data_IF_287214577644
#
_entry.id   IF_287214577644
#
_cell.length_a   1.000
_cell.length_b   1.000
_cell.length_c   1.000
_cell.angle_alpha   90.00
_cell.angle_beta   90.00
_cell.angle_gamma   90.00
#
_symmetry.space_group_name_H-M   'P 1'
#
loop_
_entity.id
_entity.type
_entity.pdbx_description
1 polymer ?
#
# COMPACT_ATOMS: atom_id res chain seq x y z
N UNK A 1 3.62 28.35 -2.58
CA UNK A 1 4.77 28.76 -3.44
C UNK A 1 5.76 27.68 -2.85
N UNK A 2 6.60 26.90 -4.21
CA UNK A 2 7.50 25.95 -4.03
C UNK A 2 9.17 26.93 -3.79
N UNK A 3 10.02 26.88 -3.23
CA UNK A 3 11.44 27.52 -3.05
C UNK A 3 12.44 26.23 -3.45
N UNK A 4 12.97 26.50 -4.52
CA UNK A 4 14.20 25.76 -5.11
C UNK A 4 15.48 26.13 -4.73
N UNK A 5 16.48 25.21 -3.70
CA UNK A 5 17.61 25.17 -2.98
C UNK A 5 18.49 24.18 -3.94
N UNK A 6 19.89 24.97 -4.04
CA UNK A 6 21.01 23.97 -4.40
C UNK A 6 21.90 24.28 -3.69
N UNK A 7 23.10 23.09 -3.14
CA UNK A 7 24.39 23.58 -2.25
C UNK A 7 25.23 23.21 -3.32
N UNK A 8 26.41 23.78 -2.71
CA UNK A 8 27.64 23.47 -3.38
C UNK A 8 28.19 21.90 -3.34
N UNK A 9 27.90 21.14 -2.91
CA UNK A 9 27.35 19.53 -2.59
C UNK A 9 26.83 18.76 -3.74
N UNK A 10 26.34 19.54 -4.59
CA UNK A 10 25.23 19.22 -5.53
C UNK A 10 23.76 18.79 -5.13
N UNK A 11 23.77 18.93 -3.76
CA UNK A 11 22.00 18.47 -3.88
C UNK A 11 20.94 19.69 -4.01
N UNK A 12 20.09 19.29 -4.77
CA UNK A 12 19.00 20.11 -5.10
C UNK A 12 17.76 19.65 -4.61
N UNK A 13 16.74 20.68 -3.86
CA UNK A 13 15.85 20.08 -3.50
C UNK A 13 14.75 21.43 -3.40
N UNK A 14 13.21 20.92 -3.52
CA UNK A 14 12.39 22.33 -3.45
C UNK A 14 11.63 22.21 -2.21
N UNK A 15 11.50 23.19 -1.36
CA UNK A 15 10.54 23.22 -0.28
C UNK A 15 9.44 24.14 -0.53
N UNK A 16 8.32 23.50 0.44
CA UNK A 16 6.83 23.59 0.39
C UNK A 16 6.39 23.70 1.67
N UNK A 17 5.44 24.35 2.51
CA UNK A 17 4.76 24.10 3.22
C UNK A 17 3.77 23.51 2.98
N UNK A 18 3.27 22.07 3.37
CA UNK A 18 2.06 21.14 2.61
C UNK A 18 1.15 21.30 4.03
N UNK A 19 0.05 20.58 3.33
CA UNK A 19 -0.93 19.61 4.59
C UNK A 19 -1.32 18.57 3.93
N UNK A 20 -0.32 17.59 5.18
CA UNK A 20 0.40 16.16 4.83
C UNK A 20 -0.98 15.27 5.77
N UNK A 21 -1.42 13.97 5.34
CA UNK A 21 -2.25 13.91 5.63
C UNK A 21 -1.26 12.55 6.47
N UNK A 22 -0.79 11.99 8.06
CA UNK A 22 -0.34 11.68 8.19
C UNK A 22 -0.96 10.06 8.39
N UNK A 23 -2.06 9.73 8.72
CA UNK A 23 -3.16 8.55 8.78
C UNK A 23 -4.73 9.20 8.15
N UNK A 24 -5.38 7.97 9.14
CA UNK A 24 -6.70 8.18 8.47
C UNK A 24 -7.71 9.19 9.06
N UNK A 25 -7.54 9.98 9.96
CA UNK A 25 -7.87 11.65 10.54
C UNK A 25 -6.94 12.60 10.62
N UNK A 26 -5.57 12.21 10.51
CA UNK A 26 -5.08 13.95 11.23
C UNK A 26 -4.13 14.60 9.78
N UNK A 27 -4.74 15.56 9.54
CA UNK A 27 -3.67 16.28 8.17
C UNK A 27 -2.69 17.45 9.46
N UNK A 28 -1.63 17.55 9.01
CA UNK A 28 -0.67 18.66 9.64
C UNK A 28 0.06 19.44 8.92
N UNK A 29 0.04 20.36 9.19
CA UNK A 29 1.06 21.32 8.27
C UNK A 29 2.32 21.28 8.52
N UNK A 30 3.11 20.45 7.16
CA UNK A 30 4.49 20.32 7.68
C UNK A 30 5.54 20.71 6.60
N UNK A 31 6.61 21.22 6.69
CA UNK A 31 7.49 21.46 6.31
C UNK A 31 7.89 20.05 5.23
N UNK A 32 7.86 20.20 4.08
CA UNK A 32 7.70 19.23 2.80
C UNK A 32 8.87 19.81 1.89
N UNK A 33 10.17 19.00 1.74
CA UNK A 33 11.45 18.31 1.20
C UNK A 33 11.60 17.81 -0.01
N UNK A 34 11.27 18.15 -1.17
CA UNK A 34 11.66 17.36 -2.19
C UNK A 34 12.79 17.21 -2.58
N UNK A 35 13.71 16.40 -2.44
CA UNK A 35 15.00 16.06 -3.28
C UNK A 35 15.32 15.65 -4.77
N UNK A 36 16.00 16.42 -5.60
CA UNK A 36 15.49 16.01 -7.08
C UNK A 36 16.61 15.86 -7.27
N UNK A 37 18.11 16.05 -6.63
CA UNK A 37 19.67 15.41 -6.93
C UNK A 37 19.86 15.44 -5.56
N UNK A 38 20.71 14.22 -5.59
CA UNK A 38 21.52 14.14 -4.96
C UNK A 38 23.35 14.46 -5.00
N UNK A 39 23.96 14.53 -3.96
CA UNK A 39 25.66 14.52 -4.28
C UNK A 39 26.17 13.21 -4.22
N UNK A 40 26.97 12.98 -5.32
CA UNK A 40 27.93 12.02 -5.67
C UNK A 40 27.85 10.81 -4.35
N UNK A 41 28.02 11.00 -3.44
CA UNK A 41 28.22 10.59 -2.10
C UNK A 41 26.46 9.68 -2.10
N UNK A 42 25.44 10.64 -1.99
CA UNK A 42 24.52 10.22 -1.83
C UNK A 42 24.22 10.79 -0.51
N UNK A 43 24.49 11.35 0.39
CA UNK A 43 24.24 12.52 1.23
C UNK A 43 23.96 13.67 1.74
N UNK A 44 22.79 13.25 2.64
CA UNK A 44 21.83 15.05 2.46
C UNK A 44 21.69 15.29 4.15
N UNK A 45 21.61 14.75 4.82
CA UNK A 45 20.64 14.84 6.30
C UNK A 45 21.46 15.82 7.34
N UNK A 46 22.59 16.15 6.55
CA UNK A 46 23.57 17.22 7.88
C UNK A 46 22.88 18.81 6.80
N UNK A 47 23.18 18.76 5.71
CA UNK A 47 22.61 20.14 5.07
C UNK A 47 21.24 20.20 5.29
N UNK A 48 20.39 18.81 5.35
CA UNK A 48 19.00 19.18 5.31
C UNK A 48 18.15 19.90 6.97
N UNK A 49 19.20 19.31 8.00
CA UNK A 49 19.35 19.83 9.13
C UNK A 49 19.55 21.18 9.28
N UNK A 50 20.80 21.50 8.63
CA UNK A 50 21.20 22.86 8.82
C UNK A 50 20.31 23.93 8.21
N UNK A 51 19.59 23.78 7.22
CA UNK A 51 19.06 24.34 6.35
C UNK A 51 17.20 24.71 6.67
N UNK A 52 16.75 23.35 7.21
CA UNK A 52 15.70 23.07 7.11
C UNK A 52 15.46 21.93 8.55
N UNK A 53 16.10 22.45 9.94
CA UNK A 53 15.66 21.92 10.73
C UNK A 53 14.06 21.38 11.29
N UNK A 54 13.02 21.79 10.54
CA UNK A 54 11.73 21.55 11.12
C UNK A 54 11.31 20.81 10.34
N UNK A 55 11.84 19.93 9.06
CA UNK A 55 11.68 19.17 8.28
C UNK A 55 10.47 18.19 8.40
N UNK A 56 9.40 18.19 8.43
CA UNK A 56 8.45 16.91 8.56
C UNK A 56 8.48 16.12 7.51
N UNK A 57 8.31 16.40 6.29
CA UNK A 57 8.32 15.77 4.59
C UNK A 57 9.41 15.34 4.39
N UNK A 58 9.99 14.10 3.53
CA UNK A 58 11.06 13.90 2.87
C UNK A 58 10.75 13.13 1.84
N UNK A 59 10.56 13.44 -0.04
CA UNK A 59 10.20 12.84 -0.67
C UNK A 59 11.57 13.00 -1.57
N UNK A 60 11.63 11.86 -2.24
CA UNK A 60 12.94 11.58 -3.22
C UNK A 60 12.12 11.32 -4.73
N UNK A 61 12.08 12.63 -5.18
CA UNK A 61 11.86 12.22 -7.06
C UNK A 61 12.74 13.20 -7.93
N UNK A 62 13.97 12.10 -7.88
CA UNK A 62 15.31 12.56 -8.15
C UNK A 62 14.83 12.69 -9.85
N UNK A 63 15.39 13.43 -10.43
CA UNK A 63 15.41 13.74 -11.92
C UNK A 63 15.96 12.65 -12.87
N UNK A 64 14.98 12.59 -13.84
CA UNK A 64 15.04 11.12 -14.43
C UNK A 64 16.58 11.30 -15.57
N UNK A 65 17.52 12.14 -14.83
CA UNK A 65 18.20 12.45 -16.18
C UNK A 65 19.77 11.99 -16.44
N UNK A 66 20.09 11.27 -15.12
CA UNK A 66 21.60 10.56 -15.50
C UNK A 66 21.96 9.04 -15.51
N UNK A 67 22.16 8.28 -16.17
CA UNK A 67 22.58 6.96 -16.84
C UNK A 67 23.26 6.18 -15.66
N UNK A 68 23.52 7.04 -14.16
CA UNK A 68 23.82 6.48 -12.82
C UNK A 68 22.25 6.40 -11.99
N UNK A 69 22.62 5.01 -11.45
CA UNK A 69 21.61 4.45 -10.71
C UNK A 69 21.90 5.67 -9.19
N UNK A 70 21.15 5.82 -8.81
CA UNK A 70 21.28 7.17 -7.54
C UNK A 70 21.55 6.91 -6.34
N UNK A 71 22.16 6.87 -5.66
CA UNK A 71 22.57 6.27 -4.33
C UNK A 71 21.66 7.30 -2.83
N UNK A 72 20.99 6.45 -2.38
CA UNK A 72 20.61 7.65 -1.09
C UNK A 72 20.94 7.01 0.21
N UNK A 73 22.21 7.75 0.59
CA UNK A 73 22.60 7.68 1.85
C UNK A 73 21.59 7.94 3.20
N UNK A 74 21.29 7.62 4.06
CA UNK A 74 20.39 7.68 5.14
C UNK A 74 21.16 8.05 6.65
N UNK A 75 22.25 8.09 6.32
CA UNK A 75 23.30 8.18 7.52
C UNK A 75 22.79 9.99 8.27
N UNK A 76 22.97 9.70 9.30
CA UNK A 76 22.34 11.12 10.05
C UNK A 76 21.35 11.29 9.87
N UNK A 77 19.95 10.43 9.64
CA UNK A 77 18.58 11.04 9.13
C UNK A 77 17.86 11.27 10.27
N UNK A 78 18.46 9.92 11.99
CA UNK A 78 18.24 10.06 12.90
C UNK A 78 18.09 11.42 13.26
N UNK A 79 18.88 12.30 12.88
CA UNK A 79 19.06 14.10 13.50
C UNK A 79 17.88 14.49 13.13
N UNK A 80 17.40 14.38 11.97
CA UNK A 80 15.63 14.74 11.42
C UNK A 80 14.56 14.63 12.54
N UNK A 81 14.50 15.00 13.83
CA UNK A 81 13.47 14.71 14.71
C UNK A 81 12.29 14.89 14.55
N UNK A 82 11.94 16.05 14.06
CA UNK A 82 10.33 16.02 13.08
C UNK A 82 9.75 15.05 11.87
N UNK A 83 11.05 14.71 11.44
CA UNK A 83 10.56 13.53 10.12
C UNK A 83 9.73 12.52 10.40
N UNK A 84 8.26 12.79 9.84
CA UNK A 84 7.18 11.84 9.72
C UNK A 84 7.05 11.22 8.71
N UNK A 85 7.38 11.49 7.44
CA UNK A 85 7.12 11.08 6.06
C UNK A 85 8.32 10.54 5.25
N UNK A 86 8.24 9.62 5.08
CA UNK A 86 9.84 9.64 3.84
C UNK A 86 8.94 8.71 3.08
N UNK A 87 9.31 8.99 1.63
CA UNK A 87 8.62 8.68 0.48
C UNK A 87 9.87 8.52 -0.72
N UNK A 88 10.57 7.01 -0.85
CA UNK A 88 11.77 6.96 -1.74
C UNK A 88 11.12 6.14 -2.77
N UNK A 89 10.79 6.61 -3.93
CA UNK A 89 10.38 6.34 -5.07
C UNK A 89 11.47 6.22 -5.71
N UNK A 90 12.46 4.56 -6.37
CA UNK A 90 13.67 4.45 -7.05
C UNK A 90 13.30 3.11 -7.35
N UNK A 91 13.55 2.81 -8.92
CA UNK A 91 13.88 1.23 -9.13
C UNK A 91 14.94 1.18 -9.05
N UNK A 92 15.92 1.59 -8.57
CA UNK A 92 17.72 1.25 -8.52
C UNK A 92 18.09 1.88 -7.48
N UNK A 93 17.50 2.17 -6.29
CA UNK A 93 18.86 2.79 -5.30
C UNK A 93 19.09 1.94 -4.20
N UNK A 94 20.55 1.93 -4.17
CA UNK A 94 21.15 1.18 -3.32
C UNK A 94 20.72 1.77 -1.73
N UNK A 95 20.53 1.75 -0.71
CA UNK A 95 20.40 2.74 0.58
C UNK A 95 21.21 2.06 1.28
N UNK A 96 22.32 2.83 2.32
CA UNK A 96 23.37 2.04 2.77
C UNK A 96 22.19 2.54 4.23
N UNK A 97 22.57 1.66 5.21
CA UNK A 97 22.20 2.16 6.52
C UNK A 97 23.51 1.78 7.45
N UNK A 98 24.89 2.16 7.45
CA UNK A 98 25.41 1.30 8.73
C UNK A 98 25.47 1.48 9.99
N UNK A 99 25.07 1.97 10.55
CA UNK A 99 25.06 2.16 12.03
C UNK A 99 23.90 3.06 12.71
N UNK A 100 22.87 3.25 12.03
CA UNK A 100 21.87 4.74 12.32
C UNK A 100 20.91 3.73 13.16
N UNK A 101 20.15 5.06 14.28
CA UNK A 101 18.86 4.64 14.88
C UNK A 101 17.85 4.95 13.85
N UNK A 102 17.46 4.56 12.50
CA UNK A 102 16.52 5.07 11.84
C UNK A 102 15.21 4.66 12.42
N UNK A 103 14.92 3.59 13.21
CA UNK A 103 14.17 3.19 14.05
C UNK A 103 13.47 4.27 15.35
N UNK A 104 14.12 4.90 15.48
CA UNK A 104 14.26 6.09 16.46
C UNK A 104 13.59 7.09 15.80
N UNK A 105 13.21 6.99 14.20
CA UNK A 105 12.41 8.33 13.88
C UNK A 105 10.65 8.36 14.66
N UNK A 106 10.42 9.29 14.28
CA UNK A 106 8.77 8.93 14.83
C UNK A 106 8.13 8.76 13.08
N UNK A 107 8.26 8.48 12.52
CA UNK A 107 7.69 8.16 11.28
C UNK A 107 6.51 7.36 11.51
N UNK A 108 5.31 8.39 11.07
CA UNK A 108 4.31 7.84 10.91
C UNK A 108 3.53 7.40 9.18
N UNK A 109 4.46 7.44 8.05
CA UNK A 109 4.08 6.91 6.95
C UNK A 109 5.42 6.76 6.48
N UNK A 110 5.80 5.57 5.99
CA UNK A 110 6.51 5.11 5.01
C UNK A 110 6.39 4.67 3.57
N UNK A 111 6.94 5.21 2.46
CA UNK A 111 6.83 4.73 1.38
C UNK A 111 8.09 3.91 0.39
N UNK A 112 8.01 3.11 0.06
CA UNK A 112 9.35 3.05 -0.65
C UNK A 112 9.24 1.63 -1.22
N UNK A 113 10.27 1.34 -2.75
CA UNK A 113 10.87 0.14 -2.63
C UNK A 113 11.89 0.07 -1.68
N UNK A 114 11.63 -1.70 -1.76
CA UNK A 114 12.37 -3.11 -0.70
C UNK A 114 13.46 -2.71 -0.80
N UNK A 115 14.51 -2.49 0.03
CA UNK A 115 15.59 -2.61 0.34
C UNK A 115 16.26 -3.25 1.28
N UNK A 116 16.86 -4.53 1.61
CA UNK A 116 16.88 -5.30 3.10
C UNK A 116 17.80 -4.83 3.45
N UNK A 117 17.74 -4.78 4.77
CA UNK A 117 18.63 -4.07 5.92
C UNK A 117 17.74 -3.06 6.26
N UNK A 118 17.36 -1.83 5.26
CA UNK A 118 17.09 -0.38 5.37
C UNK A 118 15.66 -0.18 5.50
N UNK A 119 14.70 -1.35 4.44
CA UNK A 119 13.24 -0.81 4.63
C UNK A 119 13.38 -1.55 6.65
N UNK A 120 13.55 -2.66 6.94
CA UNK A 120 13.66 -3.28 8.23
C UNK A 120 13.72 -1.93 9.37
N UNK A 121 15.33 -1.48 8.97
CA UNK A 121 14.69 -0.18 10.28
C UNK A 121 13.69 0.69 10.04
N UNK A 122 13.37 1.12 8.91
CA UNK A 122 12.82 2.64 8.94
C UNK A 122 11.14 1.77 9.33
N UNK A 123 10.76 0.29 8.79
CA UNK A 123 9.15 -0.04 9.48
C UNK A 123 9.32 0.03 10.89
N UNK A 124 10.40 -0.63 11.27
CA UNK A 124 10.54 -0.51 12.91
C UNK A 124 9.91 0.64 13.46
N UNK A 125 9.55 1.99 12.78
CA UNK A 125 9.57 3.49 14.05
C UNK A 125 8.06 2.91 14.86
N UNK A 126 8.01 3.72 15.93
CA UNK A 126 6.98 2.80 16.93
C UNK A 126 5.61 3.18 16.73
N UNK A 127 5.34 4.52 16.04
CA UNK A 127 4.67 5.73 15.32
C UNK A 127 4.17 5.24 14.33
N UNK A 128 4.96 4.23 13.40
CA UNK A 128 4.26 3.88 12.08
C UNK A 128 2.83 3.24 11.99
N UNK A 129 2.23 3.92 10.97
CA UNK A 129 0.78 3.91 11.01
C UNK A 129 0.06 3.25 9.11
N UNK A 130 1.12 3.47 8.71
CA UNK A 130 1.10 3.41 6.66
C UNK A 130 2.04 3.12 6.64
N UNK A 131 2.52 2.06 5.62
CA UNK A 131 3.26 1.29 5.00
C UNK A 131 2.69 1.31 3.63
N UNK A 132 3.56 1.77 2.72
CA UNK A 132 3.39 1.23 1.46
C UNK A 132 5.19 0.70 0.92
N UNK A 133 4.99 -0.42 0.55
CA UNK A 133 6.60 -1.26 -0.15
C UNK A 133 6.16 -1.87 -1.81
N UNK A 134 7.16 -1.33 -2.29
CA UNK A 134 7.10 -2.37 -3.50
C UNK A 134 8.47 -3.77 -3.61
N UNK A 135 8.11 -4.54 -4.00
CA UNK A 135 9.12 -5.57 -4.24
C UNK A 135 9.48 -6.35 -2.53
N UNK A 136 8.89 -5.93 -1.92
CA UNK A 136 8.88 -6.53 -0.36
C UNK A 136 8.48 -8.17 -0.31
N UNK A 137 9.01 -8.97 1.01
CA UNK A 137 8.09 -10.21 0.67
C UNK A 137 7.15 -9.92 1.85
N UNK A 138 6.63 -10.54 1.80
CA UNK A 138 5.33 -10.48 2.85
C UNK A 138 5.57 -10.39 4.29
N UNK A 139 6.81 -11.22 4.28
CA UNK A 139 7.43 -11.29 6.19
C UNK A 139 7.80 -10.34 7.02
N UNK A 140 8.04 -9.51 5.59
CA UNK A 140 8.55 -8.07 6.27
C UNK A 140 8.05 -7.39 7.75
N UNK A 141 6.40 -7.64 7.57
CA UNK A 141 5.22 -7.41 8.31
C UNK A 141 5.58 -7.96 9.68
N UNK A 142 6.65 -9.02 10.07
CA UNK A 142 6.98 -9.66 11.15
C UNK A 142 7.92 -8.79 11.84
N UNK A 143 7.73 -7.19 11.21
CA UNK A 143 9.25 -6.21 11.88
C UNK A 143 8.25 -4.84 12.30
N UNK A 144 7.12 -5.25 12.02
CA UNK A 144 6.02 -3.64 11.63
C UNK A 144 5.88 -3.75 13.58
N UNK A 145 5.54 -2.01 13.21
CA UNK A 145 4.65 -2.00 15.24
C UNK A 145 3.50 -2.43 14.63
N UNK A 146 2.74 -2.70 16.55
CA UNK A 146 1.45 -2.32 16.72
C UNK A 146 0.63 -1.05 16.27
N UNK A 147 1.16 0.04 16.29
CA UNK A 147 0.61 1.11 15.42
C UNK A 147 0.58 1.20 14.31
N UNK A 148 0.56 -0.11 13.25
CA UNK A 148 0.41 -0.57 12.12
C UNK A 148 -0.91 -0.39 11.59
N UNK A 149 -1.67 0.31 10.81
CA UNK A 149 -3.02 0.34 10.42
C UNK A 149 -3.54 -0.05 8.75
N UNK A 150 -2.74 0.69 7.91
CA UNK A 150 -2.65 0.17 6.89
C UNK A 150 -1.38 -0.25 5.63
N UNK A 151 -1.81 -1.16 4.74
CA UNK A 151 -0.48 -1.93 4.43
C UNK A 151 -0.52 -1.88 2.90
N UNK A 152 0.31 -1.57 2.26
CA UNK A 152 0.46 -1.50 0.87
C UNK A 152 1.66 -2.34 0.06
N UNK A 153 0.90 -3.38 -0.06
CA UNK A 153 2.11 -4.34 -0.79
C UNK A 153 2.25 -4.14 -2.22
N UNK A 154 2.99 -3.27 -2.95
CA UNK A 154 3.03 -3.70 -4.82
C UNK A 154 4.37 -4.67 -4.57
N UNK A 155 3.66 -5.47 -5.93
CA UNK A 155 5.16 -6.34 -6.71
C UNK A 155 5.50 -7.57 -5.80
N UNK A 156 4.76 -8.29 -4.53
CA UNK A 156 5.48 -9.16 -3.57
C UNK A 156 5.61 -9.84 -4.09
N UNK A 157 7.14 -10.48 -3.85
CA UNK A 157 7.79 -11.06 -4.14
C UNK A 157 8.01 -12.43 -3.48
N UNK A 158 7.28 -12.66 -2.53
CA UNK A 158 6.84 -14.07 -1.63
C UNK A 158 5.81 -13.75 -0.65
N UNK A 159 4.47 -14.78 -0.86
CA UNK A 159 3.61 -14.65 -0.22
C UNK A 159 3.05 -16.18 1.03
N UNK A 160 3.91 -16.89 1.01
CA UNK A 160 3.64 -18.58 1.45
C UNK A 160 3.75 -18.25 2.78
N UNK A 161 4.78 -17.52 3.26
CA UNK A 161 5.02 -17.03 4.83
C UNK A 161 3.57 -17.18 5.82
N UNK A 162 3.33 -18.38 6.52
CA UNK A 162 2.15 -18.01 7.19
C UNK A 162 2.41 -17.29 8.16
N UNK A 163 3.59 -17.22 9.68
CA UNK A 163 3.60 -16.39 10.10
C UNK A 163 3.10 -14.62 10.06
N UNK A 164 3.36 -14.53 8.74
CA UNK A 164 3.28 -12.97 8.22
C UNK A 164 2.04 -12.57 7.88
N UNK A 165 0.95 -13.71 7.84
CA UNK A 165 -0.52 -13.24 7.68
C UNK A 165 -0.23 -13.20 8.82
N UNK A 166 -0.36 -14.19 10.05
CA UNK A 166 -0.60 -13.39 11.61
C UNK A 166 -0.88 -12.12 11.99
N UNK A 167 0.30 -11.81 11.36
CA UNK A 167 0.49 -10.28 11.43
C UNK A 167 -0.68 -8.89 11.05
N UNK A 168 -1.83 -9.31 10.26
CA UNK A 168 -2.80 -8.89 9.85
C UNK A 168 -3.80 -8.54 10.50
N UNK A 169 -4.36 -9.32 11.50
CA UNK A 169 -5.12 -9.37 12.52
C UNK A 169 -5.13 -7.57 13.36
N UNK A 170 -3.98 -6.56 13.56
CA UNK A 170 -3.83 -5.84 13.66
C UNK A 170 -4.15 -4.43 13.18
N UNK A 171 -4.41 -4.68 12.13
CA UNK A 171 -4.59 -3.59 10.80
C UNK A 171 -5.88 -3.35 10.17
N UNK A 172 -6.43 -2.65 10.01
CA UNK A 172 -7.27 -1.85 9.32
C UNK A 172 -7.53 -2.51 7.99
N UNK A 173 -6.32 -1.90 7.08
CA UNK A 173 -6.97 -2.04 5.65
C UNK A 173 -5.09 -2.79 5.42
N UNK A 174 -5.32 -3.79 4.51
CA UNK A 174 -4.67 -4.52 3.01
C UNK A 174 -4.70 -4.35 2.20
N UNK A 175 -3.85 -3.77 1.02
CA UNK A 175 -4.11 -3.63 -0.17
C UNK A 175 -2.15 -4.78 -0.43
N UNK A 176 -2.92 -5.62 -1.33
CA UNK A 176 -1.79 -5.95 -2.29
C UNK A 176 -1.95 -5.78 -4.07
N UNK A 177 -0.77 -5.60 -4.61
CA UNK A 177 -0.80 -4.68 -5.73
C UNK A 177 0.30 -5.43 -7.04
N UNK A 178 -0.01 -5.56 -8.08
CA UNK A 178 0.99 -5.58 -9.08
C UNK A 178 1.65 -6.78 -8.99
N UNK A 179 1.06 -8.13 -8.36
CA UNK A 179 1.57 -8.83 -8.05
C UNK A 179 1.81 -10.59 -8.46
N UNK A 180 2.41 -11.41 -8.74
CA UNK A 180 2.64 -12.74 -9.33
C UNK A 180 1.56 -13.24 -8.97
N UNK A 181 2.46 -14.70 -8.01
CA UNK A 181 1.01 -15.51 -7.41
C UNK A 181 1.38 -14.75 -5.70
N UNK A 182 0.42 -14.87 -5.14
CA UNK A 182 0.26 -14.80 -4.15
C UNK A 182 -0.65 -15.67 -3.67
N UNK A 183 -0.24 -16.56 -2.44
CA UNK A 183 -1.03 -17.64 -1.73
C UNK A 183 -1.54 -16.61 -0.06
N UNK A 184 -3.20 -16.98 -0.17
CA UNK A 184 -3.67 -16.39 1.07
C UNK A 184 -3.68 -17.18 2.02
N UNK A 185 -3.33 -17.14 3.12
CA UNK A 185 -3.52 -17.88 4.39
C UNK A 185 -4.07 -16.66 5.42
N UNK A 186 -5.48 -17.56 5.88
CA UNK A 186 -6.06 -17.01 7.11
C UNK A 186 -5.20 -16.31 8.73
N UNK A 187 -5.54 -15.21 9.26
CA UNK A 187 -4.82 -14.87 10.48
C UNK A 187 -5.11 -15.55 11.53
N UNK A 188 -4.43 -16.02 12.35
CA UNK A 188 -5.57 -16.49 13.82
C UNK A 188 -6.81 -15.84 14.46
N UNK A 189 -7.03 -14.71 14.29
CA UNK A 189 -8.00 -13.73 15.15
C UNK A 189 -9.11 -13.21 14.24
N UNK A 190 -8.46 -12.40 12.99
CA UNK A 190 -9.35 -11.38 12.13
C UNK A 190 -8.75 -10.59 10.78
N UNK A 191 -9.49 -10.63 10.02
CA UNK A 191 -8.89 -10.28 8.64
C UNK A 191 -8.80 -8.84 8.96
N UNK A 192 -7.69 -7.88 8.60
CA UNK A 192 -8.49 -6.72 8.27
C UNK A 192 -9.56 -6.29 7.70
N UNK A 193 -9.93 -4.94 8.32
CA UNK A 193 -11.72 -4.28 7.52
C UNK A 193 -11.40 -4.65 6.31
N UNK A 194 -10.52 -4.18 5.51
CA UNK A 194 -10.84 -4.03 3.80
C UNK A 194 -9.19 -4.80 3.33
N UNK A 195 -9.45 -6.02 2.81
CA UNK A 195 -8.49 -6.78 2.11
C UNK A 195 -8.72 -6.45 0.60
N UNK A 196 -7.76 -5.50 -0.39
CA UNK A 196 -7.72 -5.52 -1.36
C UNK A 196 -6.44 -6.30 -2.56
N UNK A 197 -6.90 -7.10 -3.46
CA UNK A 197 -6.15 -7.56 -4.61
C UNK A 197 -6.16 -6.79 -5.81
N UNK A 198 -5.63 -6.23 -6.14
CA UNK A 198 -5.54 -5.55 -7.19
C UNK A 198 -4.26 -5.93 -8.14
N UNK A 199 -4.14 -5.97 -9.25
CA UNK A 199 -3.49 -6.74 -11.03
C UNK A 199 -2.73 -7.49 -10.11
N UNK A 200 -3.33 -8.70 -9.77
CA UNK A 200 -2.46 -9.98 -9.40
C UNK A 200 -2.72 -11.28 -10.49
N UNK A 201 -1.88 -12.30 -10.98
CA UNK A 201 -1.44 -12.88 -11.46
C UNK A 201 -2.11 -13.99 -11.34
N UNK A 202 -1.86 -14.61 -10.65
CA UNK A 202 -2.67 -15.73 -9.44
C UNK A 202 -2.91 -15.67 -7.88
N UNK A 203 -4.01 -15.58 -7.31
CA UNK A 203 -4.63 -15.84 -5.91
C UNK A 203 -4.78 -17.29 -5.63
N UNK A 204 -4.33 -17.60 -5.02
CA UNK A 204 -4.19 -19.01 -4.20
C UNK A 204 -4.81 -19.09 -2.63
N UNK A 205 -5.57 -20.33 -2.90
CA UNK A 205 -6.35 -20.72 -1.33
C UNK A 205 -7.11 -19.37 -0.26
N UNK A 206 -7.33 -18.41 -1.15
CA UNK A 206 -8.13 -18.02 -0.86
C UNK A 206 -9.65 -17.95 -0.37
N UNK A 207 -10.20 -18.77 -1.28
CA UNK A 207 -11.45 -19.72 -1.00
C UNK A 207 -11.52 -20.17 0.87
N UNK A 208 -10.24 -21.49 0.64
CA UNK A 208 -9.73 -22.03 1.92
C UNK A 208 -9.78 -20.82 3.37
N UNK A 209 -9.23 -20.31 2.89
CA UNK A 209 -9.08 -19.11 3.77
C UNK A 209 -10.06 -18.10 4.24
N UNK A 210 -10.67 -17.78 3.52
CA UNK A 210 -12.00 -17.17 3.63
C UNK A 210 -12.96 -18.32 4.26
N UNK A 211 -13.20 -19.49 3.97
CA UNK A 211 -13.82 -20.53 4.91
C UNK A 211 -13.28 -20.50 6.25
N UNK A 212 -12.14 -20.59 6.49
CA UNK A 212 -11.52 -20.46 7.92
C UNK A 212 -12.29 -19.14 8.85
N UNK A 213 -11.78 -18.13 7.58
CA UNK A 213 -12.47 -16.66 8.48
C UNK A 213 -12.78 -15.84 7.25
N UNK A 214 -13.97 -15.81 7.43
CA UNK A 214 -14.75 -14.85 6.36
C UNK A 214 -14.11 -13.16 6.53
N UNK A 215 -13.95 -12.20 5.36
CA UNK A 215 -13.75 -11.58 4.63
C UNK A 215 -14.60 -10.45 5.67
N UNK A 216 -14.16 -9.08 6.03
CA UNK A 216 -15.44 -8.06 6.22
C UNK A 216 -15.77 -7.02 4.76
N UNK A 217 -14.77 -6.76 4.12
CA UNK A 217 -14.27 -6.29 3.05
C UNK A 217 -13.64 -6.70 1.56
N UNK A 218 -13.69 -7.26 0.84
CA UNK A 218 -13.16 -8.03 -0.10
C UNK A 218 -12.91 -6.65 -1.60
N UNK A 219 -11.70 -6.17 -2.32
CA UNK A 219 -11.85 -5.93 -3.28
C UNK A 219 -11.25 -6.38 -4.18
N UNK A 220 -11.52 -7.10 -5.46
CA UNK A 220 -10.44 -8.10 -6.26
C UNK A 220 -10.54 -6.91 -7.63
N UNK A 221 -9.54 -6.88 -8.18
CA UNK A 221 -9.92 -5.61 -9.18
C UNK A 221 -8.20 -6.79 -10.42
N UNK A 222 -8.29 -6.75 -11.36
CA UNK A 222 -7.33 -7.14 -12.36
C UNK A 222 -6.88 -8.89 -12.10
N UNK A 223 -7.49 -9.55 -11.35
CA UNK A 223 -7.31 -10.85 -10.93
C UNK A 223 -7.31 -11.81 -12.05
N UNK A 224 -5.67 -12.41 -12.78
CA UNK A 224 -5.92 -13.31 -13.79
C UNK A 224 -6.36 -14.08 -13.89
N UNK A 225 -6.03 -15.24 -12.38
CA UNK A 225 -6.08 -16.62 -12.04
C UNK A 225 -6.78 -16.51 -10.74
N UNK A 226 -8.12 -16.50 -10.59
CA UNK A 226 -8.64 -17.15 -8.94
C UNK A 226 -8.98 -18.25 -8.49
N UNK A 227 -8.22 -18.55 -7.67
CA UNK A 227 -8.17 -19.56 -6.89
C UNK A 227 -8.27 -21.46 -7.53
N UNK A 228 -7.29 -21.67 -8.54
CA UNK A 228 -7.71 -22.74 -9.30
C UNK A 228 -8.34 -23.88 -8.46
N UNK A 229 -9.26 -24.48 -8.97
CA UNK A 229 -9.89 -26.13 -9.00
C UNK A 229 -11.15 -24.98 -7.76
N UNK A 230 -10.92 -23.90 -6.84
CA UNK A 230 -11.89 -23.69 -6.16
C UNK A 230 -13.02 -22.85 -7.02
N UNK A 231 -14.77 -23.02 -6.27
CA UNK A 231 -16.04 -22.03 -6.78
C UNK A 231 -15.23 -20.54 -6.03
N UNK A 232 -15.60 -19.88 -6.50
CA UNK A 232 -15.54 -18.31 -6.73
C UNK A 232 -17.14 -18.42 -5.67
N UNK A 233 -18.06 -19.20 -6.10
CA UNK A 233 -19.22 -18.81 -4.97
C UNK A 233 -18.99 -19.63 -3.46
N UNK A 234 -17.73 -20.67 -3.73
CA UNK A 234 -17.56 -20.79 -2.04
C UNK A 234 -16.88 -19.83 -1.08
N UNK A 235 -16.29 -18.86 -1.61
CA UNK A 235 -15.72 -17.41 -1.04
C UNK A 235 -16.83 -17.26 0.37
N UNK A 236 -16.69 -16.60 1.66
CA UNK A 236 -17.05 -16.08 2.56
C UNK A 236 -16.42 -14.94 3.12
N UNK A 237 -17.35 -14.10 2.27
CA UNK A 237 -17.15 -12.57 3.11
C UNK A 237 -18.45 -11.89 3.15
N UNK A 238 -18.24 -10.59 4.22
CA UNK A 238 -19.15 -10.09 3.87
C UNK A 238 -19.99 -9.13 2.98
N UNK A 239 -18.95 -8.79 1.83
CA UNK A 239 -19.16 -7.81 1.31
C UNK A 239 -18.15 -8.09 0.28
N UNK A 240 -18.04 -8.01 -1.03
CA UNK A 240 -16.86 -8.84 -2.32
C UNK A 240 -17.54 -7.80 -3.24
N UNK A 241 -16.63 -6.03 -3.55
CA UNK A 241 -16.01 -6.02 -4.78
C UNK A 241 -15.72 -6.31 -5.69
N UNK A 242 -15.80 -6.75 -7.02
CA UNK A 242 -15.05 -6.75 -8.07
C UNK A 242 -14.98 -6.07 -9.02
N UNK A 243 -14.31 -5.12 -9.45
CA UNK A 243 -13.62 -4.37 -10.35
C UNK A 243 -12.83 -4.98 -11.80
N UNK A 244 -13.00 -3.97 -12.91
CA UNK A 244 -12.63 -4.31 -14.04
C UNK A 244 -13.09 -2.84 -14.78
N UNK A 245 -11.79 -2.61 -15.87
CA UNK A 245 -11.78 -1.43 -16.90
C UNK A 245 -12.90 -1.64 -17.52
N UNK A 246 -12.55 -2.94 -18.83
CA UNK A 246 -13.78 -2.87 -19.86
C UNK A 246 -14.00 -4.27 -19.78
N UNK A 247 -13.52 -4.90 -19.22
CA UNK A 247 -14.05 -6.62 -19.56
C UNK A 247 -14.10 -7.53 -17.97
N UNK A 248 -15.26 -8.45 -17.41
CA UNK A 248 -15.20 -8.79 -16.38
C UNK A 248 -13.90 -10.20 -16.62
N UNK A 249 -13.29 -10.43 -15.59
CA UNK A 249 -12.26 -11.44 -15.71
C UNK A 249 -12.97 -12.66 -16.21
N UNK A 250 -12.39 -13.67 -17.22
CA UNK A 250 -13.07 -14.90 -17.36
C UNK A 250 -13.81 -15.73 -16.54
N UNK A 251 -12.75 -15.90 -15.20
CA UNK A 251 -12.73 -16.65 -14.09
C UNK A 251 -14.62 -16.53 -13.34
N UNK A 252 -14.72 -15.30 -13.67
CA UNK A 252 -16.26 -14.62 -13.08
C UNK A 252 -17.47 -14.97 -14.14
N UNK A 253 -17.24 -15.01 -15.26
CA UNK A 253 -18.18 -15.20 -16.42
C UNK A 253 -18.50 -16.23 -16.42
N UNK A 254 -17.40 -17.34 -16.14
CA UNK A 254 -17.39 -19.03 -16.57
C UNK A 254 -18.52 -19.23 -14.99
N UNK A 255 -18.14 -18.84 -14.12
CA UNK A 255 -18.95 -19.25 -12.67
C UNK A 255 -20.27 -18.12 -12.86
N UNK A 256 -20.25 -17.40 -13.34
CA UNK A 256 -21.88 -16.56 -13.73
C UNK A 256 -23.00 -17.30 -13.39
N UNK A 257 -23.18 -18.34 -14.15
CA UNK A 257 -24.18 -19.15 -14.52
C UNK A 257 -24.37 -19.89 -13.19
N UNK A 258 -23.90 -20.20 -12.56
CA UNK A 258 -23.92 -21.03 -12.08
C UNK A 258 -24.01 -20.45 -9.98
N UNK A 259 -24.17 -18.49 -9.85
CA UNK A 259 -24.84 -17.85 -9.29
C UNK A 259 -26.02 -17.96 -8.04
N UNK A 260 -25.44 -18.06 -6.50
CA UNK A 260 -26.22 -18.59 -5.79
C UNK A 260 -27.75 -17.23 -6.00
N UNK A 261 -29.03 -17.58 -5.60
CA UNK A 261 -29.84 -16.56 -5.66
C UNK A 261 -30.06 -15.14 -5.29
N UNK A 262 -29.11 -15.79 -3.83
CA UNK A 262 -29.03 -14.17 -3.15
C UNK A 262 -27.42 -13.57 -3.08
N UNK A 263 -26.82 -14.15 -4.63
CA UNK A 263 -25.19 -13.12 -4.63
C UNK A 263 -25.50 -11.95 -4.53
N UNK A 264 -26.25 -10.81 -5.11
CA UNK A 264 -26.36 -9.72 -5.26
C UNK A 264 -26.25 -8.92 -3.45
N UNK A 265 -26.91 -9.82 -2.59
CA UNK A 265 -27.28 -9.67 -1.15
C UNK A 265 -25.58 -9.14 -0.60
N UNK A 266 -24.04 -9.90 -1.62
CA UNK A 266 -22.54 -9.68 -1.06
C UNK A 266 -21.42 -9.39 -2.12
N UNK A 267 -22.46 -9.75 -3.52
CA UNK A 267 -21.53 -9.40 -4.64
C UNK A 267 -21.80 -7.88 -5.12
N UNK A 268 -20.57 -7.23 -5.25
CA UNK A 268 -20.95 -5.85 -6.05
C UNK A 268 -20.11 -5.95 -7.24
N UNK A 269 -20.77 -5.79 -8.65
CA UNK A 269 -19.67 -5.75 -9.64
C UNK A 269 -19.86 -5.10 -10.65
N UNK A 270 -19.52 -4.13 -11.34
CA UNK A 270 -19.82 -3.27 -12.43
C UNK A 270 -20.53 -4.10 -13.30
N UNK A 271 -21.77 -3.37 -14.14
CA UNK A 271 -22.94 -4.06 -15.05
C UNK A 271 -21.77 -4.59 -16.02
N UNK A 272 -22.16 -5.49 -16.83
CA UNK A 272 -21.46 -6.04 -18.31
C UNK A 272 -22.87 -6.69 -19.16
N UNK A 273 -22.98 -7.24 -20.42
CA UNK A 273 -23.48 -8.08 -21.09
C UNK A 273 -22.78 -8.73 -20.60
N UNK A 274 -21.64 -9.90 -20.77
CA UNK A 274 -21.72 -11.17 -20.28
C UNK A 274 -21.58 -11.39 -18.69
N UNK A 275 -22.37 -10.50 -18.06
CA UNK A 275 -22.72 -11.03 -16.37
C UNK A 275 -24.29 -10.61 -16.75
N UNK A 276 -25.51 -10.93 -16.70
CA UNK A 276 -26.61 -10.87 -16.91
C UNK A 276 -27.29 -10.64 -15.82
N UNK A 277 -27.91 -9.61 -15.70
CA UNK A 277 -28.61 -9.43 -14.03
C UNK A 277 -27.52 -8.79 -13.43
N UNK A 278 -25.98 -8.48 -13.82
CA UNK A 278 -25.84 -7.40 -12.35
C UNK A 278 -25.96 -6.00 -12.69
N UNK A 279 -27.28 -5.42 -13.43
CA UNK A 279 -27.21 -3.79 -13.38
C UNK A 279 -28.53 -3.45 -11.59
N UNK A 280 -28.82 -4.60 -11.15
CA UNK A 280 -30.12 -4.25 -10.24
C UNK A 280 -29.06 -4.25 -8.74
N UNK A 281 -27.92 -3.77 -8.96
CA UNK A 281 -27.59 -3.69 -7.52
C UNK A 281 -27.11 -2.25 -7.11
N UNK A 282 -27.46 -1.20 -7.75
CA UNK A 282 -26.69 -0.04 -8.06
C UNK A 282 -28.19 1.40 -8.09
N UNK A 283 -29.25 0.99 -8.59
CA UNK A 283 -30.54 1.71 -8.71
C UNK A 283 -31.41 1.68 -8.22
N UNK A 284 -31.48 1.61 -6.62
CA UNK A 284 -33.05 1.58 -5.78
C UNK A 284 -32.73 2.30 -4.67
N UNK A 285 -31.97 3.21 -4.53
CA UNK A 285 -32.27 4.89 -3.80
C UNK A 285 -32.17 6.12 -4.88
N UNK A 286 -33.69 6.92 -4.39
CA UNK A 286 -33.78 8.02 -5.23
C UNK A 286 -34.76 7.43 -6.56
N UNK A 287 -36.11 7.18 -5.82
CA UNK A 287 -37.06 7.33 -6.99
C UNK A 287 -38.47 6.84 -6.19
N UNK A 288 -38.11 7.59 -4.38
CA UNK A 288 -39.55 7.52 -3.87
C UNK A 288 -39.98 8.75 -3.58
N UNK A 289 -41.11 9.32 -3.73
CA UNK A 289 -42.01 10.14 -3.37
C UNK A 289 -41.26 11.87 -3.57
N UNK A 290 -41.54 12.32 -4.80
CA UNK A 290 -42.46 13.73 -5.12
C UNK A 290 -43.83 13.59 -5.96
N UNK A 291 -44.28 12.44 -5.86
CA UNK A 291 -45.57 13.17 -6.60
C UNK A 291 -46.83 13.00 -5.48
N UNK A 292 -47.57 14.14 -5.44
CA UNK A 292 -48.87 14.60 -4.05
C UNK A 292 -48.59 14.80 -3.14
N UNK A 293 -48.93 16.10 -2.58
CA UNK A 293 -49.68 17.03 -1.82
C UNK A 293 -49.11 18.55 -2.46
#
# INVERSE_FOLDING_TARGET
>A
MSARFESDTGLVWNVQRERIRLGSDRAEKLTCVRIRKLPEDGRFSDEMKAVHPDVGVINFILDESDDSEPFVDLTGISQLRDLKVISIYAKNQALLDVEGNVSKLPLVRVIATYVKGVSEALIQSPDLQFLELEGAPMDILGLAPSALNTVTLRKLTQSKTRSAWEKLSALKELNVENSGTVHVSPPSNQWPEIVSFISVASLKDIVKASQCLPFKFLYLEGIRIFDPGASFWDLKAKRVTVGYETKPPKWLVDAWPMRPAAWANWLVVPYHPSLPGSEDAVHEEYDVTDESS
#
